data_IF_117253659320
#
_entry.id   IF_117253659320
#
_cell.length_a   1.000
_cell.length_b   1.000
_cell.length_c   1.000
_cell.angle_alpha   90.00
_cell.angle_beta   90.00
_cell.angle_gamma   90.00
#
_symmetry.space_group_name_H-M   'P 1'
#
loop_
_entity.id
_entity.type
_entity.pdbx_description
1 polymer ?
#
# COMPACT_ATOMS: atom_id res chain seq x y z
N UNK A 1 19.01 18.36 38.22
CA UNK A 1 17.89 17.99 36.76
C UNK A 1 18.82 17.49 35.89
N UNK A 2 18.55 16.13 35.41
CA UNK A 2 19.76 16.03 34.41
C UNK A 2 19.17 16.52 32.86
N UNK A 3 20.25 16.95 32.09
CA UNK A 3 19.65 17.26 30.88
C UNK A 3 19.36 16.00 30.44
N UNK A 4 17.67 15.95 29.69
CA UNK A 4 17.25 15.04 28.72
C UNK A 4 17.84 14.87 27.15
N UNK A 5 19.43 15.55 27.36
CA UNK A 5 20.29 15.61 25.82
C UNK A 5 20.59 14.40 25.27
N UNK A 6 20.49 13.21 26.18
CA UNK A 6 21.37 12.38 26.48
C UNK A 6 20.95 10.68 25.81
N UNK A 7 19.48 11.04 25.86
CA UNK A 7 18.65 10.13 25.38
C UNK A 7 19.13 9.56 23.95
N UNK A 8 19.44 9.12 23.14
CA UNK A 8 19.49 8.48 21.87
C UNK A 8 18.35 8.64 21.09
N UNK A 9 17.81 9.72 20.22
CA UNK A 9 16.35 9.74 19.68
C UNK A 9 16.52 8.38 18.37
N UNK A 10 15.77 7.32 18.93
CA UNK A 10 15.89 6.36 18.25
C UNK A 10 15.05 7.08 16.87
N UNK A 11 15.51 6.60 15.76
CA UNK A 11 14.20 6.81 14.20
C UNK A 11 13.63 6.02 14.22
N UNK A 12 12.68 6.03 14.27
CA UNK A 12 10.99 5.26 14.54
C UNK A 12 10.13 6.02 13.39
N UNK A 13 9.98 4.60 12.77
CA UNK A 13 9.03 4.87 11.16
C UNK A 13 7.74 4.10 11.48
N UNK A 14 6.98 4.27 10.70
CA UNK A 14 5.52 3.56 10.72
C UNK A 14 5.17 3.45 9.22
N UNK A 15 5.04 2.28 9.21
CA UNK A 15 4.12 2.02 7.93
C UNK A 15 2.62 1.24 7.44
N UNK A 16 1.62 1.82 6.91
CA UNK A 16 0.69 0.93 6.74
C UNK A 16 0.30 0.71 5.56
N UNK A 17 0.27 -0.27 5.26
CA UNK A 17 -0.88 -1.07 4.44
C UNK A 17 -2.08 -0.83 4.31
N UNK A 18 -2.72 -0.88 3.04
CA UNK A 18 -4.11 -0.96 2.88
C UNK A 18 -5.07 0.61 3.91
N UNK A 19 -3.73 1.71 3.75
CA UNK A 19 -4.28 3.04 4.21
C UNK A 19 -5.45 3.95 4.02
N UNK A 20 -5.61 3.39 2.70
CA UNK A 20 -7.44 3.68 1.90
C UNK A 20 -8.50 3.50 2.91
N UNK A 21 -8.27 2.38 3.97
CA UNK A 21 -9.03 1.92 4.87
C UNK A 21 -9.28 2.89 5.69
N UNK A 22 -8.29 3.84 6.05
CA UNK A 22 -8.50 4.82 7.31
C UNK A 22 -9.33 6.39 6.93
N UNK A 23 -10.04 6.24 5.54
CA UNK A 23 -10.67 7.23 4.97
C UNK A 23 -12.07 6.63 4.91
N UNK A 24 -12.43 5.66 4.97
CA UNK A 24 -13.63 4.99 5.10
C UNK A 24 -14.31 4.93 6.52
N UNK A 25 -15.79 3.91 6.19
CA UNK A 25 -16.36 3.05 7.12
C UNK A 25 -16.00 2.31 7.50
N UNK A 26 -16.31 1.81 8.95
CA UNK A 26 -15.73 0.34 9.17
C UNK A 26 -16.30 -0.56 9.42
N UNK A 27 -16.21 -1.31 9.62
CA UNK A 27 -17.34 -2.26 10.51
C UNK A 27 -18.25 -2.33 11.33
N UNK A 28 -17.49 -1.49 12.14
CA UNK A 28 -18.32 -0.94 13.77
C UNK A 28 -19.04 -0.11 13.96
N UNK A 29 -20.22 -0.46 13.97
CA UNK A 29 -21.33 0.19 14.44
C UNK A 29 -21.96 0.79 15.73
N UNK A 30 -22.36 2.04 15.70
CA UNK A 30 -22.91 2.84 17.14
C UNK A 30 -24.37 2.50 16.81
N UNK A 31 -24.72 2.09 18.06
CA UNK A 31 -25.51 1.62 18.70
C UNK A 31 -26.55 2.59 19.24
N UNK A 32 -27.57 3.35 18.48
CA UNK A 32 -28.55 4.11 19.11
C UNK A 32 -30.27 3.83 19.25
N UNK A 33 -30.88 4.31 19.84
CA UNK A 33 -31.93 3.99 20.59
C UNK A 33 -33.17 2.71 19.07
N UNK A 34 -32.62 3.60 18.19
CA UNK A 34 -34.00 3.00 17.09
C UNK A 34 -32.76 2.81 16.03
N UNK A 35 -31.40 2.58 15.93
CA UNK A 35 -30.46 2.38 14.73
C UNK A 35 -29.67 2.37 14.88
N UNK A 36 -28.52 1.28 14.03
CA UNK A 36 -27.13 1.40 14.17
C UNK A 36 -27.06 2.46 13.22
N UNK A 37 -25.67 3.26 13.02
CA UNK A 37 -24.57 4.07 12.55
C UNK A 37 -23.55 3.19 11.91
N UNK A 38 -23.17 3.19 11.30
CA UNK A 38 -21.68 2.79 10.94
C UNK A 38 -20.74 3.88 11.18
N UNK A 39 -19.63 3.48 11.82
CA UNK A 39 -18.46 4.39 12.45
C UNK A 39 -17.52 4.23 11.38
N UNK A 40 -17.05 6.11 11.49
CA UNK A 40 -15.90 6.13 10.57
C UNK A 40 -14.39 5.60 11.10
N UNK A 41 -13.76 5.30 10.23
CA UNK A 41 -12.46 4.38 11.10
C UNK A 41 -11.31 5.83 11.24
N UNK A 42 -11.64 7.19 11.01
CA UNK A 42 -11.17 7.94 11.66
C UNK A 42 -11.53 8.40 13.06
N UNK A 43 -12.94 7.87 13.92
CA UNK A 43 -13.61 8.17 14.77
C UNK A 43 -12.65 6.38 15.97
N UNK A 44 -12.22 5.62 15.65
CA UNK A 44 -11.04 4.71 15.76
C UNK A 44 -10.21 4.95 16.53
N UNK A 45 -10.22 4.56 18.02
CA UNK A 45 -8.96 5.25 19.18
C UNK A 45 -7.48 4.71 18.28
N UNK A 46 -7.50 3.65 17.94
CA UNK A 46 -6.58 2.93 16.92
C UNK A 46 -5.75 3.79 15.56
N UNK A 47 -6.61 3.84 14.88
CA UNK A 47 -6.49 4.93 13.69
C UNK A 47 -6.46 5.98 13.92
N UNK A 48 -7.43 6.69 14.83
CA UNK A 48 -7.37 8.20 14.95
C UNK A 48 -5.66 8.85 15.80
N UNK A 49 -5.02 7.37 16.49
CA UNK A 49 -3.68 7.78 17.42
C UNK A 49 -2.76 8.00 15.91
N UNK A 50 -3.04 7.31 14.62
CA UNK A 50 -1.72 6.85 14.04
C UNK A 50 -2.39 7.64 12.32
N UNK A 51 -3.41 8.07 12.34
CA UNK A 51 -3.90 8.91 10.93
C UNK A 51 -3.08 9.97 10.19
N UNK A 52 -2.91 10.96 10.89
CA UNK A 52 -2.08 11.89 11.11
C UNK A 52 -0.99 11.41 10.49
N UNK A 53 -0.56 12.31 9.20
CA UNK A 53 1.07 12.58 8.65
C UNK A 53 1.77 13.42 8.80
N UNK A 54 1.23 14.49 9.79
CA UNK A 54 1.48 15.87 9.54
C UNK A 54 2.44 16.24 11.46
N UNK A 55 2.89 14.61 11.57
CA UNK A 55 4.17 14.64 12.63
C UNK A 55 5.48 14.35 12.35
N UNK A 56 6.47 15.17 12.85
CA UNK A 56 7.47 14.73 13.11
C UNK A 56 8.55 14.03 12.32
N UNK A 57 7.42 12.12 13.05
CA UNK A 57 7.89 10.99 12.70
C UNK A 57 7.47 10.17 11.03
N UNK A 58 8.59 9.79 10.18
CA UNK A 58 8.54 9.27 9.26
C UNK A 58 7.01 8.37 9.06
N UNK A 59 6.09 8.55 8.61
CA UNK A 59 5.36 7.64 7.96
C UNK A 59 5.41 7.56 6.42
N UNK A 60 4.69 6.21 6.25
CA UNK A 60 4.48 6.13 4.82
C UNK A 60 3.20 5.32 4.56
N UNK A 61 2.21 5.62 4.02
CA UNK A 61 0.84 5.08 3.91
C UNK A 61 0.81 4.24 2.35
N UNK A 62 0.83 3.19 2.75
CA UNK A 62 0.14 2.65 0.90
C UNK A 62 -1.61 2.23 1.07
N UNK A 63 -1.47 2.50 -0.26
CA UNK A 63 -2.91 2.58 -0.87
C UNK A 63 -3.12 1.17 -1.86
N UNK A 64 -4.08 0.45 -1.09
CA UNK A 64 -4.62 -0.97 -1.83
C UNK A 64 -5.52 -0.94 -2.73
N UNK A 65 -5.99 -1.28 -3.84
CA UNK A 65 -6.80 -1.50 -5.08
C UNK A 65 -7.50 -2.78 -4.34
N UNK A 66 -6.80 -3.67 -3.44
CA UNK A 66 -7.95 -4.80 -3.04
C UNK A 66 -9.20 -4.83 -1.97
N UNK A 67 -8.70 -2.95 -1.27
CA UNK A 67 -10.13 -2.60 -0.74
C UNK A 67 -11.08 -2.14 -1.21
N UNK A 68 -12.31 -2.57 -1.51
CA UNK A 68 -13.88 -1.96 -2.11
C UNK A 68 -14.49 -0.59 -1.46
N UNK A 69 -12.85 0.25 -1.21
CA UNK A 69 -12.72 1.63 -1.30
C UNK A 69 -12.91 2.30 -2.49
N UNK A 70 -13.81 2.94 -2.90
CA UNK A 70 -14.16 3.72 -4.40
C UNK A 70 -12.77 4.55 -4.13
N UNK A 71 -13.33 5.81 -5.72
CA UNK A 71 -12.43 6.74 -5.70
C UNK A 71 -12.38 7.72 -4.72
N UNK A 72 -11.05 7.63 -3.94
CA UNK A 72 -10.86 8.29 -2.92
C UNK A 72 -10.07 9.62 -3.26
N UNK A 73 -10.57 10.70 -2.70
CA UNK A 73 -10.45 12.24 -2.83
C UNK A 73 -8.87 12.29 -3.04
N UNK A 74 -8.77 13.27 -4.20
CA UNK A 74 -7.10 13.36 -4.35
C UNK A 74 -6.35 14.25 -2.91
N UNK A 75 -6.77 14.83 -2.87
CA UNK A 75 -6.60 15.33 -1.26
C UNK A 75 -7.21 14.83 -0.01
N UNK A 76 -6.17 14.17 0.30
CA UNK A 76 -6.69 13.86 1.78
C UNK A 76 -6.67 14.59 2.74
N UNK A 77 -7.37 14.68 4.43
CA UNK A 77 -7.52 15.14 5.34
C UNK A 77 -6.21 14.67 6.20
N UNK A 78 -5.62 15.28 6.72
CA UNK A 78 -4.17 15.09 7.64
C UNK A 78 -3.14 14.52 6.52
N UNK A 79 -3.07 14.86 5.51
CA UNK A 79 -1.83 14.34 4.68
C UNK A 79 -1.30 15.64 4.01
N UNK A 80 0.08 15.77 3.83
CA UNK A 80 0.44 16.67 3.15
C UNK A 80 0.11 16.57 1.88
N UNK A 81 -0.04 17.47 0.87
CA UNK A 81 -0.58 17.81 -0.51
C UNK A 81 0.78 17.09 -1.38
N UNK A 82 1.94 17.04 -1.10
CA UNK A 82 3.21 16.71 -1.82
C UNK A 82 3.64 15.21 -1.29
N UNK A 83 2.86 14.59 -0.43
CA UNK A 83 3.12 13.18 0.03
C UNK A 83 2.74 12.27 -0.38
N UNK A 84 2.05 12.58 -2.06
CA UNK A 84 1.42 11.59 -2.68
C UNK A 84 2.29 10.83 -4.00
N UNK A 85 3.06 10.17 -3.73
CA UNK A 85 3.84 9.29 -4.55
C UNK A 85 3.15 8.38 -5.28
N UNK A 86 3.08 8.40 -6.66
CA UNK A 86 2.92 7.57 -7.70
C UNK A 86 3.97 6.90 -8.31
N UNK A 87 3.41 5.33 -7.97
CA UNK A 87 4.63 4.37 -8.26
C UNK A 87 4.35 3.80 -10.07
N UNK A 88 5.25 4.09 -10.86
CA UNK A 88 5.27 3.38 -11.93
C UNK A 88 5.39 2.01 -11.84
N UNK A 89 4.70 1.54 -13.24
CA UNK A 89 4.67 0.10 -13.13
C UNK A 89 6.18 -0.36 -13.61
N UNK A 90 6.43 -1.30 -13.59
CA UNK A 90 8.28 -2.23 -14.09
C UNK A 90 8.15 -1.18 -15.38
N UNK A 91 9.63 -0.95 -15.82
CA UNK A 91 10.24 -0.92 -17.03
C UNK A 91 10.66 -1.98 -17.96
N UNK A 92 10.97 -1.84 -18.92
CA UNK A 92 11.14 -3.60 -19.97
C UNK A 92 12.62 -4.00 -19.58
N UNK A 93 13.27 -3.36 -18.43
CA UNK A 93 14.67 -3.96 -18.20
C UNK A 93 14.26 -4.50 -16.89
N UNK A 94 13.18 -4.48 -16.18
CA UNK A 94 13.02 -4.39 -14.72
C UNK A 94 12.06 -5.95 -15.34
N UNK A 95 11.53 -5.76 -16.04
CA UNK A 95 10.40 -7.05 -16.71
C UNK A 95 11.61 -8.37 -16.85
N UNK A 96 12.30 -7.74 -17.44
CA UNK A 96 13.41 -8.74 -18.04
C UNK A 96 14.26 -9.29 -17.06
N UNK A 97 14.83 -8.42 -15.63
CA UNK A 97 15.31 -9.29 -14.79
C UNK A 97 14.14 -9.75 -14.16
N UNK A 98 12.98 -9.77 -14.06
CA UNK A 98 12.14 -10.62 -12.80
C UNK A 98 11.84 -12.02 -14.10
N UNK A 99 11.87 -11.41 -15.16
CA UNK A 99 11.77 -12.88 -15.54
C UNK A 99 13.00 -13.77 -15.77
N UNK A 100 14.02 -13.42 -15.95
CA UNK A 100 14.90 -13.88 -15.68
C UNK A 100 14.83 -14.71 -14.31
N UNK A 101 14.71 -14.05 -13.32
CA UNK A 101 14.69 -14.38 -11.87
C UNK A 101 14.02 -15.14 -11.50
N UNK A 102 12.58 -15.50 -12.25
CA UNK A 102 11.57 -16.78 -12.41
C UNK A 102 12.01 -17.70 -13.05
N UNK A 103 12.76 -17.88 -14.01
CA UNK A 103 13.25 -19.06 -14.97
C UNK A 103 13.83 -19.82 -14.30
N UNK A 104 14.82 -18.64 -13.57
CA UNK A 104 15.99 -19.19 -12.69
C UNK A 104 15.66 -20.31 -11.55
N UNK A 105 14.46 -19.57 -10.69
CA UNK A 105 14.34 -20.63 -9.68
C UNK A 105 13.56 -21.44 -10.11
N UNK A 106 13.04 -21.37 -10.94
CA UNK A 106 12.17 -22.35 -11.73
C UNK A 106 10.50 -22.47 -11.85
N UNK A 107 9.97 -21.24 -10.92
CA UNK A 107 9.07 -20.81 -10.73
C UNK A 107 7.71 -20.88 -11.79
N UNK A 108 8.69 -21.06 -13.38
CA UNK A 108 7.89 -20.67 -14.34
C UNK A 108 8.32 -21.79 -15.60
N UNK A 109 7.68 -22.78 -15.97
CA UNK A 109 8.23 -23.52 -16.99
C UNK A 109 8.60 -23.08 -18.17
N UNK A 110 9.56 -23.30 -18.62
CA UNK A 110 10.38 -22.87 -20.02
C UNK A 110 9.71 -22.67 -21.15
N UNK A 111 8.72 -23.53 -21.48
CA UNK A 111 8.07 -23.90 -22.42
C UNK A 111 7.12 -23.08 -23.09
N UNK A 112 6.39 -21.99 -22.04
CA UNK A 112 5.78 -20.80 -22.60
C UNK A 112 7.04 -19.77 -22.34
N UNK A 113 7.98 -19.43 -22.29
CA UNK A 113 8.29 -18.70 -22.29
C UNK A 113 9.45 -18.64 -23.80
N UNK A 114 8.77 -17.16 -24.35
CA UNK A 114 9.86 -17.44 -25.90
C UNK A 114 10.17 -16.02 -25.29
N UNK A 115 11.90 -15.55 -26.02
CA UNK A 115 12.25 -14.05 -25.59
C UNK A 115 12.09 -13.09 -26.85
N UNK A 116 11.27 -14.23 -27.77
CA UNK A 116 11.03 -12.96 -28.95
C UNK A 116 9.40 -12.72 -29.27
N UNK A 117 9.06 -12.74 -27.93
CA UNK A 117 7.41 -11.66 -27.76
C UNK A 117 7.95 -10.59 -27.67
N UNK A 118 6.85 -9.46 -28.66
CA UNK A 118 7.12 -8.36 -28.78
C UNK A 118 6.61 -7.78 -27.68
N UNK A 119 7.09 -6.48 -27.13
CA UNK A 119 6.93 -5.86 -25.26
C UNK A 119 5.69 -6.21 -24.67
N UNK A 120 4.49 -6.09 -25.74
CA UNK A 120 3.53 -5.63 -25.14
C UNK A 120 2.34 -7.38 -24.36
N UNK A 121 3.18 -7.90 -25.51
CA UNK A 121 3.31 -10.13 -24.81
C UNK A 121 3.69 -10.20 -23.59
N UNK A 122 4.95 -9.39 -23.44
CA UNK A 122 5.57 -9.88 -22.27
C UNK A 122 5.22 -9.18 -20.75
N UNK A 123 4.42 -8.00 -21.13
CA UNK A 123 3.85 -7.62 -20.02
C UNK A 123 2.59 -8.15 -19.91
N UNK A 124 1.35 -8.60 -20.64
CA UNK A 124 0.76 -9.44 -20.75
C UNK A 124 1.01 -10.99 -19.54
N UNK A 125 1.86 -11.34 -20.15
CA UNK A 125 2.45 -12.50 -18.89
C UNK A 125 3.15 -12.04 -17.90
N UNK A 126 3.81 -11.26 -17.20
CA UNK A 126 4.06 -10.66 -16.61
C UNK A 126 2.98 -10.63 -15.10
N UNK A 127 2.16 -9.80 -15.98
CA UNK A 127 0.83 -9.52 -14.94
C UNK A 127 0.06 -11.21 -14.56
N UNK A 128 0.00 -12.10 -15.30
CA UNK A 128 -0.60 -13.33 -15.21
C UNK A 128 0.06 -13.74 -14.25
N UNK A 129 1.36 -13.64 -14.34
CA UNK A 129 2.58 -15.05 -13.14
C UNK A 129 2.24 -13.97 -12.02
N UNK A 130 2.64 -12.73 -11.82
CA UNK A 130 2.38 -12.18 -11.16
C UNK A 130 0.74 -12.64 -9.87
N UNK A 131 -0.31 -12.89 -10.54
CA UNK A 131 -1.20 -13.14 -10.39
C UNK A 131 -1.16 -14.59 -9.53
N UNK A 132 -0.65 -15.48 -10.25
CA UNK A 132 -0.39 -16.89 -9.83
C UNK A 132 0.30 -17.33 -8.70
N UNK A 133 1.41 -15.82 -8.98
CA UNK A 133 2.50 -16.99 -7.13
C UNK A 133 1.58 -15.92 -6.10
N UNK A 134 0.64 -15.46 -6.06
CA UNK A 134 -0.37 -14.90 -4.92
C UNK A 134 -1.46 -15.84 -4.50
N UNK A 135 -1.47 -17.10 -4.82
CA UNK A 135 -1.89 -18.34 -4.56
C UNK A 135 -1.40 -19.28 -3.51
#
# INVERSE_FOLDING_TARGET
MIPNDHIPKRCSFLVVFQYNNWFTFSEFEEHHARSCRPIHARELTTVNAFRSMMHDDMMVGAFSHSTAVGKLRKDLPDVASDARQKFPRYNLDEAEAVCYYYLRQRLVRRVKYSLKKTGRRYFLWLMEMDQRCVG
#
